data_IF_229432954724
#
_entry.id   IF_229432954724
#
_cell.length_a   1.000
_cell.length_b   1.000
_cell.length_c   1.000
_cell.angle_alpha   90.00
_cell.angle_beta   90.00
_cell.angle_gamma   90.00
#
_symmetry.space_group_name_H-M   'P 1'
#
loop_
_entity.id
_entity.type
_entity.pdbx_description
1 polymer ?
#
# COMPACT_ATOMS: atom_id res chain seq x y z
N UNK A 1 -8.54 -21.58 -6.95
CA UNK A 1 -8.80 -20.99 -6.24
C UNK A 1 -7.41 -19.67 -6.42
N UNK A 2 -7.73 -18.28 -6.42
CA UNK A 2 -6.17 -17.56 -6.35
C UNK A 2 -5.90 -17.43 -4.93
N UNK A 3 -4.83 -18.27 -4.66
CA UNK A 3 -3.94 -18.03 -3.39
C UNK A 3 -3.77 -16.05 -3.26
N UNK A 4 -3.45 -15.87 -1.95
CA UNK A 4 -3.39 -14.74 -1.46
C UNK A 4 -1.94 -14.40 -1.77
N UNK A 5 -1.30 -13.94 -2.49
CA UNK A 5 0.15 -13.60 -2.48
C UNK A 5 0.38 -12.84 -1.58
N UNK A 6 1.34 -13.01 -0.47
CA UNK A 6 2.04 -11.56 0.32
C UNK A 6 3.18 -10.67 -0.63
N UNK A 7 3.07 -11.21 -2.07
CA UNK A 7 4.22 -10.38 -2.92
C UNK A 7 3.41 -9.23 -3.20
N UNK A 8 1.91 -9.17 -3.48
CA UNK A 8 1.09 -8.39 -3.53
C UNK A 8 0.83 -7.40 -2.76
N UNK A 9 0.44 -7.96 -1.09
CA UNK A 9 0.27 -6.84 -0.08
C UNK A 9 1.95 -6.40 -0.03
N UNK A 10 2.92 -6.34 -0.08
CA UNK A 10 3.89 -5.71 0.04
C UNK A 10 4.23 -4.68 -0.99
N UNK A 11 3.53 -5.12 -1.78
CA UNK A 11 3.66 -4.22 -3.52
C UNK A 11 2.63 -3.20 -3.03
N UNK A 12 1.34 -3.55 -2.56
CA UNK A 12 0.23 -2.37 -2.22
C UNK A 12 0.92 -1.83 -1.17
N UNK A 13 1.88 -1.80 0.06
CA UNK A 13 2.27 -1.45 1.07
C UNK A 13 3.28 -0.44 0.32
N UNK A 14 3.90 -0.76 -0.33
CA UNK A 14 4.88 0.00 -0.95
C UNK A 14 4.37 1.29 -1.69
N UNK A 15 3.36 0.98 -2.68
CA UNK A 15 2.47 1.59 -3.20
C UNK A 15 1.74 3.17 -2.08
N UNK A 16 1.62 2.61 -0.85
CA UNK A 16 0.60 3.27 -0.02
C UNK A 16 2.23 4.06 0.86
N UNK A 17 2.75 3.69 1.03
CA UNK A 17 4.31 3.98 1.75
C UNK A 17 4.86 5.45 0.80
N UNK A 18 5.32 5.22 -0.76
CA UNK A 18 5.41 5.51 -1.58
C UNK A 18 4.70 7.31 -1.70
N UNK A 19 3.11 6.62 -1.82
CA UNK A 19 2.36 7.83 -2.14
C UNK A 19 2.21 9.19 -0.58
N UNK A 20 2.08 8.42 0.32
CA UNK A 20 2.13 9.24 1.54
C UNK A 20 3.45 9.80 1.87
N UNK A 21 4.79 9.51 1.43
CA UNK A 21 5.93 10.24 1.10
C UNK A 21 6.00 11.58 0.45
N UNK A 22 5.52 10.82 -1.13
CA UNK A 22 5.77 11.72 -1.87
C UNK A 22 4.75 12.99 -1.56
N UNK A 23 3.31 12.75 -0.93
CA UNK A 23 2.49 14.02 -0.06
C UNK A 23 3.12 14.73 0.83
N UNK A 24 4.13 14.13 1.57
CA UNK A 24 4.49 14.60 2.74
C UNK A 24 5.95 15.56 2.28
N UNK A 25 6.51 15.13 1.49
CA UNK A 25 7.33 16.27 0.48
C UNK A 25 6.76 17.36 0.33
N UNK A 26 5.49 16.90 -0.64
CA UNK A 26 5.01 18.15 -1.10
C UNK A 26 4.59 19.51 -0.17
N UNK A 27 4.19 18.79 1.19
CA UNK A 27 3.66 19.83 2.52
C UNK A 27 5.47 20.29 3.15
N UNK A 28 6.36 19.67 3.10
CA UNK A 28 7.29 20.08 3.68
C UNK A 28 8.08 21.31 2.40
N UNK A 29 7.20 21.41 1.58
CA UNK A 29 8.36 22.60 0.52
C UNK A 29 7.20 23.46 0.71
N UNK A 30 7.33 24.93 1.85
CA UNK A 30 6.50 26.12 1.79
C UNK A 30 6.86 27.11 1.04
N UNK A 31 5.89 27.02 0.32
CA UNK A 31 5.37 28.18 -1.06
C UNK A 31 5.75 29.70 -0.83
N UNK A 32 6.19 29.84 0.63
CA UNK A 32 6.77 31.26 1.13
C UNK A 32 8.26 31.39 0.69
N UNK A 33 8.93 30.18 0.25
CA UNK A 33 10.67 30.61 0.49
C UNK A 33 10.62 31.11 -0.79
N UNK A 34 10.02 30.85 -2.15
CA UNK A 34 10.27 31.32 -3.45
C UNK A 34 9.76 32.46 -4.21
N UNK A 35 9.87 33.94 -3.29
CA UNK A 35 8.98 34.95 -3.57
C UNK A 35 10.03 36.12 -3.98
N UNK A 36 10.99 35.22 -4.94
CA UNK A 36 11.70 36.44 -5.23
C UNK A 36 12.48 36.71 -7.01
N UNK A 37 12.08 35.40 -7.83
CA UNK A 37 12.01 35.46 -8.75
C UNK A 37 11.39 34.89 -9.97
N UNK A 38 10.61 35.91 -10.74
CA UNK A 38 9.24 35.08 -11.73
C UNK A 38 9.86 33.91 -12.59
N UNK A 39 10.87 33.68 -13.10
CA UNK A 39 11.40 32.22 -13.27
C UNK A 39 11.57 30.93 -12.66
N UNK A 40 11.76 31.26 -11.12
CA UNK A 40 11.86 29.95 -10.52
C UNK A 40 10.40 29.46 -9.66
N UNK A 41 9.39 30.37 -10.26
CA UNK A 41 8.19 30.08 -9.37
C UNK A 41 7.25 28.77 -10.28
N UNK A 42 7.54 28.98 -11.54
CA UNK A 42 7.00 28.25 -12.78
C UNK A 42 7.68 27.06 -12.32
N UNK A 43 9.09 26.64 -12.62
CA UNK A 43 9.48 25.58 -11.94
C UNK A 43 9.43 24.81 -10.87
N UNK A 44 9.39 25.58 -9.45
CA UNK A 44 8.77 24.92 -8.32
C UNK A 44 7.14 24.71 -7.91
N UNK A 45 6.58 25.70 -8.50
CA UNK A 45 4.83 25.02 -9.13
C UNK A 45 4.92 23.85 -9.77
N UNK A 46 5.16 23.71 -10.75
CA UNK A 46 5.48 22.34 -11.82
C UNK A 46 5.90 21.28 -10.98
N UNK A 47 6.76 21.37 -10.29
CA UNK A 47 7.68 19.97 -9.26
C UNK A 47 6.52 19.80 -8.22
N UNK A 48 6.05 20.95 -7.36
CA UNK A 48 5.24 20.48 -6.49
C UNK A 48 4.06 19.94 -6.75
N UNK A 49 3.45 20.56 -8.30
CA UNK A 49 2.03 19.70 -8.58
C UNK A 49 2.06 18.10 -9.45
N UNK A 50 3.71 18.20 -9.92
CA UNK A 50 4.31 16.51 -10.38
C UNK A 50 4.36 15.98 -9.41
N UNK A 51 4.64 15.93 -7.97
CA UNK A 51 5.36 15.53 -6.92
C UNK A 51 3.75 14.85 -6.13
N UNK A 52 2.47 15.99 -6.24
CA UNK A 52 1.28 15.96 -5.55
C UNK A 52 0.66 14.55 -6.43
N UNK A 53 0.30 15.14 -7.91
CA UNK A 53 -0.52 14.20 -8.98
C UNK A 53 0.79 12.80 -8.61
N UNK A 54 1.92 12.61 -8.68
CA UNK A 54 2.65 11.78 -8.30
C UNK A 54 2.12 10.91 -7.30
N UNK A 55 1.80 11.24 -6.44
CA UNK A 55 1.79 10.58 -4.82
C UNK A 55 0.45 10.26 -4.81
N UNK A 56 -0.69 11.06 -5.74
CA UNK A 56 -2.02 10.92 -5.70
C UNK A 56 -2.17 9.61 -6.47
N UNK A 57 -1.71 9.50 -7.85
CA UNK A 57 -1.60 8.21 -8.35
C UNK A 57 -1.12 6.77 -8.25
N UNK A 58 -0.05 6.98 -7.26
CA UNK A 58 0.17 6.04 -6.44
C UNK A 58 -0.83 5.43 -5.40
N UNK A 59 -1.12 5.90 -4.37
CA UNK A 59 -2.41 5.95 -3.71
C UNK A 59 -3.66 5.14 -4.26
N UNK A 60 -3.77 5.80 -5.22
CA UNK A 60 -5.09 5.22 -6.08
C UNK A 60 -4.84 3.83 -6.72
N UNK A 61 -4.19 3.90 -7.67
CA UNK A 61 -3.16 2.44 -7.94
C UNK A 61 -2.88 1.57 -6.75
N UNK A 62 -2.47 1.64 -5.72
CA UNK A 62 -2.21 0.93 -4.30
C UNK A 62 -3.55 0.50 -4.37
N UNK A 63 -4.67 1.35 -3.89
CA UNK A 63 -5.89 0.93 -3.77
C UNK A 63 -6.67 0.44 -4.53
N UNK A 64 -6.63 0.39 -6.02
CA UNK A 64 -7.15 -0.36 -7.17
C UNK A 64 -6.59 -2.00 -6.93
N UNK A 65 -4.88 -2.39 -6.97
CA UNK A 65 -4.63 -3.42 -6.42
C UNK A 65 -4.73 -4.05 -5.49
N UNK A 66 -5.17 -3.56 -4.17
CA UNK A 66 -5.45 -4.08 -3.00
C UNK A 66 -7.37 -4.71 -3.38
N UNK A 67 -7.69 -3.40 -3.81
CA UNK A 67 -9.39 -3.75 -4.23
C UNK A 67 -9.11 -5.58 -4.95
N UNK A 68 -8.29 -5.20 -6.31
CA UNK A 68 -8.69 -6.32 -7.02
C UNK A 68 -8.27 -7.70 -6.97
N UNK A 69 -6.70 -7.40 -6.12
CA UNK A 69 -6.22 -8.94 -5.53
C UNK A 69 -6.31 -9.38 -4.81
N UNK A 70 -6.52 -8.40 -3.48
CA UNK A 70 -6.46 -9.01 -1.97
C UNK A 70 -8.27 -8.51 -1.52
N UNK A 71 -8.80 -9.83 -1.99
CA UNK A 71 -10.30 -9.66 -2.01
C UNK A 71 -10.18 -11.26 -1.25
N UNK A 72 -11.38 -11.86 -0.30
CA UNK A 72 -11.69 -12.86 0.51
C UNK A 72 -11.32 -13.59 -0.70
N UNK A 73 -10.72 -14.44 -0.80
CA UNK A 73 -10.88 -16.16 -1.59
C UNK A 73 -12.06 -16.75 -2.12
N UNK A 74 -13.16 -16.96 -0.69
CA UNK A 74 -14.26 -17.72 -0.72
C UNK A 74 -14.98 -17.05 -1.10
N UNK A 75 -15.12 -15.74 0.06
CA UNK A 75 -16.25 -15.27 -0.72
C UNK A 75 -16.86 -13.91 -1.79
N UNK A 76 -15.29 -13.82 -2.04
CA UNK A 76 -15.54 -12.10 -2.68
C UNK A 76 -15.40 -11.01 -2.56
N UNK A 77 -16.46 -10.84 -1.48
CA UNK A 77 -16.40 -9.80 -1.01
C UNK A 77 -16.16 -8.83 0.54
N UNK A 78 -15.19 -9.85 0.79
CA UNK A 78 -14.34 -9.38 2.26
C UNK A 78 -12.86 -8.85 1.76
N UNK A 79 -12.44 -7.94 2.61
CA UNK A 79 -10.98 -7.43 2.24
C UNK A 79 -9.97 -8.10 3.47
N UNK A 80 -8.74 -8.56 2.61
CA UNK A 80 -7.52 -8.67 3.29
C UNK A 80 -6.85 -7.47 3.42
N UNK A 81 -6.17 -7.21 4.33
CA UNK A 81 -5.52 -5.97 4.82
C UNK A 81 -3.98 -6.57 4.40
N UNK A 82 -3.09 -5.41 3.77
CA UNK A 82 -2.18 -6.09 3.57
C UNK A 82 -0.90 -5.87 4.60
N UNK A 83 -1.02 -5.05 5.27
CA UNK A 83 -1.04 -4.97 6.98
C UNK A 83 -0.96 -6.24 7.94
N UNK A 84 -1.45 -6.74 7.56
CA UNK A 84 -1.77 -8.55 8.29
C UNK A 84 -0.51 -9.10 8.15
N UNK A 85 0.55 -9.79 9.51
CA UNK A 85 1.44 -10.13 10.19
C UNK A 85 1.47 -11.21 9.66
N UNK A 86 2.91 -12.20 9.55
CA UNK A 86 2.91 -13.65 9.38
C UNK A 86 2.22 -14.32 10.97
N UNK A 87 1.34 -15.21 10.63
CA UNK A 87 0.88 -16.04 11.84
C UNK A 87 0.10 -15.50 12.44
N UNK A 88 -0.44 -14.37 12.12
CA UNK A 88 -2.23 -13.91 12.61
C UNK A 88 -3.29 -14.59 12.43
N UNK A 89 -4.08 -15.25 12.65
CA UNK A 89 -5.06 -15.82 12.03
C UNK A 89 -6.30 -14.91 11.96
N UNK A 90 -6.25 -14.03 10.70
CA UNK A 90 -7.41 -13.39 9.91
C UNK A 90 -9.11 -14.05 9.31
N UNK A 91 -9.54 -13.31 10.08
CA UNK A 91 -10.93 -14.00 9.47
C UNK A 91 -11.56 -13.16 8.53
N UNK A 92 -12.16 -13.42 7.57
CA UNK A 92 -13.57 -12.11 6.72
C UNK A 92 -14.37 -11.77 7.59
N UNK A 93 -15.32 -10.63 7.70
CA UNK A 93 -16.09 -10.50 8.28
C UNK A 93 -17.20 -10.94 7.54
N UNK A 94 -17.09 -11.07 6.28
CA UNK A 94 -18.66 -11.37 5.85
C UNK A 94 -18.51 -13.06 5.44
N UNK A 95 -17.65 -13.87 5.43
CA UNK A 95 -17.90 -15.29 5.57
C UNK A 95 -17.32 -16.12 6.94
N UNK A 96 -16.42 -15.40 7.80
CA UNK A 96 -16.20 -15.79 8.65
C UNK A 96 -15.14 -17.03 8.45
N UNK A 97 -14.45 -17.27 7.25
CA UNK A 97 -13.13 -18.20 6.92
C UNK A 97 -12.34 -17.41 7.25
N UNK A 98 -11.20 -17.78 7.69
CA UNK A 98 -9.74 -17.41 8.00
C UNK A 98 -8.92 -17.40 6.44
N UNK A 99 -8.47 -16.03 6.07
CA UNK A 99 -7.64 -15.82 4.99
C UNK A 99 -6.19 -16.03 5.70
N UNK A 100 -5.93 -16.93 4.73
CA UNK A 100 -4.93 -17.50 4.44
C UNK A 100 -3.81 -16.74 3.30
N UNK A 101 -2.66 -15.96 3.42
CA UNK A 101 -1.70 -15.53 3.04
C UNK A 101 -1.10 -16.73 2.18
N UNK A 102 -0.77 -16.87 1.06
CA UNK A 102 0.24 -17.57 0.56
C UNK A 102 2.28 -17.49 1.00
N UNK A 103 2.24 -18.13 1.96
CA UNK A 103 3.42 -17.34 3.05
C UNK A 103 4.46 -18.69 2.64
N UNK A 104 5.74 -18.68 1.90
CA UNK A 104 6.61 -19.44 1.66
C UNK A 104 6.54 -20.09 3.10
N UNK A 105 6.49 -21.46 3.62
CA UNK A 105 6.52 -21.72 4.85
C UNK A 105 8.04 -21.29 5.66
N UNK A 106 7.60 -21.01 7.10
CA UNK A 106 9.06 -20.45 7.66
C UNK A 106 9.63 -21.61 8.28
N UNK A 107 9.93 -22.29 7.92
CA UNK A 107 11.28 -23.40 8.22
C UNK A 107 11.27 -23.65 10.35
N UNK A 108 11.13 -22.11 10.81
CA UNK A 108 10.88 -22.35 11.99
C UNK A 108 9.68 -22.78 12.78
N UNK A 109 8.61 -22.89 12.42
CA UNK A 109 7.31 -23.36 12.77
C UNK A 109 7.37 -25.11 13.02
N UNK A 110 8.00 -25.72 12.42
CA UNK A 110 8.24 -27.28 12.87
C UNK A 110 9.60 -27.59 14.20
N UNK A 111 10.24 -26.13 14.60
CA UNK A 111 10.84 -26.62 15.81
C UNK A 111 10.20 -27.01 16.87
N UNK A 112 8.65 -26.16 17.26
CA UNK A 112 7.99 -26.20 18.36
C UNK A 112 7.30 -27.34 18.66
N UNK A 113 7.72 -28.40 18.00
CA UNK A 113 6.35 -29.99 17.84
C UNK A 113 7.30 -31.48 17.79
N UNK A 114 8.59 -30.81 18.62
CA UNK A 114 9.54 -32.14 18.42
C UNK A 114 10.23 -32.15 20.00
#
# INVERSE_FOLDING_TARGET
MKPLSRAFARLVLLFFALGIFFLAVNELIPYRTLGDRYRVMDTAYWIKNTLRITGIVLLVNGGIQWVRNLRCPYCGRGYAMPWWRKGEKHFCDRCGREIVFDDPEDPTEKRKGE
#
